data_IF_118548206212
#
_entry.id   IF_118548206212
#
_cell.length_a   1.000
_cell.length_b   1.000
_cell.length_c   1.000
_cell.angle_alpha   90.00
_cell.angle_beta   90.00
_cell.angle_gamma   90.00
#
_symmetry.space_group_name_H-M   'P 1'
#
loop_
_entity.id
_entity.type
_entity.pdbx_description
1 polymer ?
#
# COMPACT_ATOMS: atom_id res chain seq x y z
N UNK A 1 18.32 8.60 14.62
CA UNK A 1 16.92 7.69 13.88
C UNK A 1 17.07 6.52 13.99
N UNK A 2 15.79 5.68 14.47
CA UNK A 2 15.85 4.26 14.63
C UNK A 2 15.64 3.51 13.38
N UNK A 3 16.23 2.39 13.37
CA UNK A 3 15.67 1.60 11.86
C UNK A 3 14.14 1.86 11.38
N UNK A 4 13.15 1.74 12.50
CA UNK A 4 11.46 1.41 12.20
C UNK A 4 11.36 3.30 11.60
N UNK A 5 12.24 4.06 12.40
CA UNK A 5 11.68 5.74 11.78
C UNK A 5 12.34 5.94 9.72
N UNK A 6 13.45 5.12 9.87
CA UNK A 6 14.22 5.06 8.66
C UNK A 6 13.32 4.13 7.68
N UNK A 7 12.55 3.62 7.75
CA UNK A 7 12.42 2.51 7.25
C UNK A 7 10.65 3.89 6.57
N UNK A 8 10.14 4.15 7.49
CA UNK A 8 9.01 5.14 7.58
C UNK A 8 9.07 6.21 6.46
N UNK A 9 9.99 6.73 6.94
CA UNK A 9 10.69 8.13 5.99
C UNK A 9 10.72 7.40 4.48
N UNK A 10 11.87 6.09 4.36
CA UNK A 10 11.24 5.47 2.83
C UNK A 10 9.84 5.51 2.16
N UNK A 11 9.28 4.78 3.17
CA UNK A 11 8.00 4.50 2.71
C UNK A 11 7.48 5.51 2.29
N UNK A 12 7.45 6.43 2.84
CA UNK A 12 6.52 7.98 2.88
C UNK A 12 7.00 8.26 1.66
N UNK A 13 8.07 8.77 1.55
CA UNK A 13 8.72 9.52 0.38
C UNK A 13 8.36 8.56 -1.39
N UNK A 14 8.26 7.37 -0.90
CA UNK A 14 8.28 6.28 -2.18
C UNK A 14 6.90 6.36 -2.56
N UNK A 15 5.55 6.23 -1.38
CA UNK A 15 4.53 6.60 -1.79
C UNK A 15 4.13 8.10 -1.84
N UNK A 16 4.81 9.00 -2.13
CA UNK A 16 4.83 10.58 -2.33
C UNK A 16 4.61 10.52 -3.77
N UNK A 17 6.37 9.71 -4.27
CA UNK A 17 6.25 9.06 -5.62
C UNK A 17 5.48 8.61 -6.46
N UNK A 18 4.95 7.72 -5.81
CA UNK A 18 3.95 6.73 -6.25
C UNK A 18 2.28 7.42 -6.73
N UNK A 19 2.24 8.45 -5.62
CA UNK A 19 0.81 9.59 -5.72
C UNK A 19 0.86 10.58 -6.72
N UNK A 20 2.03 11.12 -7.02
CA UNK A 20 2.38 11.93 -8.44
C UNK A 20 2.13 11.37 -9.49
N UNK A 21 2.65 10.10 -9.49
CA UNK A 21 2.92 9.13 -10.85
C UNK A 21 1.28 8.46 -11.40
N UNK A 22 0.46 8.60 -10.39
CA UNK A 22 -0.80 8.26 -10.15
C UNK A 22 -1.64 9.82 -10.94
N UNK A 23 -1.22 10.78 -10.63
CA UNK A 23 -1.75 12.97 -10.49
C UNK A 23 -2.96 12.49 -9.46
N UNK A 24 -2.26 11.77 -8.28
CA UNK A 24 -2.89 11.85 -6.84
C UNK A 24 -2.48 13.02 -6.05
N UNK A 25 -3.32 13.93 -5.69
CA UNK A 25 -2.95 14.99 -4.58
C UNK A 25 -2.37 14.82 -2.99
N UNK A 26 -2.76 13.34 -3.14
CA UNK A 26 -2.70 12.71 -1.71
C UNK A 26 -1.69 11.38 -1.54
N UNK A 27 -0.86 10.81 -0.56
CA UNK A 27 -1.24 9.69 -0.14
C UNK A 27 -2.03 9.15 0.23
N UNK A 28 -2.47 7.73 -0.73
CA UNK A 28 -3.25 7.16 0.32
C UNK A 28 -3.05 5.81 0.42
N UNK A 29 -3.68 5.06 0.94
CA UNK A 29 -3.21 3.61 1.41
C UNK A 29 -2.50 2.50 -0.40
N UNK A 30 -3.21 2.79 -1.60
CA UNK A 30 -2.99 2.06 -2.04
C UNK A 30 -1.33 2.56 -2.87
N UNK A 31 -0.56 4.25 -2.13
CA UNK A 31 0.61 4.33 -2.55
C UNK A 31 1.46 3.75 -1.62
N UNK A 32 0.81 3.70 -0.31
CA UNK A 32 1.88 3.02 0.65
C UNK A 32 2.02 1.66 0.05
N UNK A 33 1.08 0.91 -0.18
CA UNK A 33 0.95 -0.28 -0.51
C UNK A 33 2.20 -0.88 -1.69
N UNK A 34 2.12 -0.24 -2.53
CA UNK A 34 3.58 0.23 -3.37
C UNK A 34 4.78 0.27 -3.33
N UNK A 35 4.74 1.57 -2.25
CA UNK A 35 6.39 1.50 -1.49
C UNK A 35 6.31 0.24 -0.69
N UNK A 36 5.84 -0.12 0.13
CA UNK A 36 5.68 -1.17 0.77
C UNK A 36 6.38 -2.38 -0.23
N UNK A 37 5.85 -2.46 -1.27
CA UNK A 37 5.75 -3.94 -2.24
C UNK A 37 7.29 -3.61 -2.95
N UNK A 38 8.01 -2.13 -3.00
CA UNK A 38 9.10 -2.02 -3.16
C UNK A 38 10.57 -1.77 -2.77
N UNK A 39 9.99 -2.22 -1.32
CA UNK A 39 11.33 -2.00 -0.46
C UNK A 39 12.08 -3.39 -0.17
N UNK A 40 13.20 -4.01 -1.30
CA UNK A 40 13.20 -5.62 -1.33
C UNK A 40 13.99 -5.73 0.01
N UNK A 41 13.71 -7.14 0.71
CA UNK A 41 14.65 -7.40 1.38
C UNK A 41 13.83 -7.72 2.44
N UNK A 42 13.19 -6.73 2.76
CA UNK A 42 11.84 -6.12 4.01
C UNK A 42 11.10 -7.24 4.50
N UNK A 43 10.64 -7.70 5.43
CA UNK A 43 9.57 -8.65 6.39
C UNK A 43 8.18 -8.41 5.32
N UNK A 44 7.96 -6.98 5.26
CA UNK A 44 6.50 -7.04 4.07
C UNK A 44 6.65 -7.45 3.21
N UNK A 45 7.58 -6.86 2.61
CA UNK A 45 7.80 -7.23 0.73
C UNK A 45 7.77 -8.47 0.78
N UNK A 46 8.61 -9.34 1.83
CA UNK A 46 8.99 -10.76 1.46
C UNK A 46 7.34 -11.26 1.46
N UNK A 47 6.41 -11.09 2.52
CA UNK A 47 4.98 -11.45 2.58
C UNK A 47 4.27 -11.17 1.43
N UNK A 48 4.31 -10.17 0.59
CA UNK A 48 3.79 -9.75 -0.69
C UNK A 48 4.20 -10.80 -1.81
N UNK A 49 5.40 -10.52 -1.55
CA UNK A 49 6.17 -11.53 -2.72
C UNK A 49 5.84 -12.75 -2.55
N UNK A 50 5.58 -13.81 -1.10
CA UNK A 50 5.02 -15.25 -1.00
C UNK A 50 3.36 -15.48 -1.55
N UNK A 51 2.90 -14.61 -1.68
CA UNK A 51 1.28 -14.16 -2.29
C UNK A 51 1.00 -13.81 -3.65
N UNK A 52 2.42 -13.69 -4.29
CA UNK A 52 2.37 -13.07 -5.76
C UNK A 52 2.06 -11.65 -5.83
N UNK A 53 2.28 -11.05 -5.00
CA UNK A 53 2.26 -9.42 -4.84
C UNK A 53 3.83 -8.63 -4.68
N UNK A 54 4.08 -8.95 -5.63
CA UNK A 54 5.84 -7.88 -6.00
C UNK A 54 5.06 -6.80 -6.81
N UNK A 55 6.23 -5.37 -6.72
CA UNK A 55 5.69 -4.76 -7.42
C UNK A 55 4.93 -4.20 -8.20
N UNK A 56 5.47 -5.03 -9.63
CA UNK A 56 4.51 -4.91 -10.85
C UNK A 56 3.12 -5.38 -10.50
N UNK A 57 3.31 -6.98 -9.57
CA UNK A 57 1.69 -7.31 -9.49
C UNK A 57 0.60 -6.07 -8.70
N UNK A 58 1.50 -5.41 -7.77
CA UNK A 58 0.85 -4.39 -6.89
C UNK A 58 0.08 -3.85 -7.77
N UNK A 59 1.26 -3.18 -8.81
CA UNK A 59 0.63 -1.93 -10.08
C UNK A 59 -0.60 -2.60 -10.30
N UNK A 60 -0.28 -3.70 -11.47
CA UNK A 60 -1.22 -4.53 -11.99
C UNK A 60 -2.42 -4.41 -11.83
N UNK A 61 -2.80 -4.91 -10.23
CA UNK A 61 -3.97 -5.33 -9.32
C UNK A 61 -4.37 -3.81 -9.60
N UNK A 62 -4.11 -2.77 -9.26
CA UNK A 62 -4.33 -1.66 -8.83
C UNK A 62 -5.13 -0.66 -10.33
N UNK A 63 -4.27 -1.08 -10.90
CA UNK A 63 -5.10 -0.24 -12.37
C UNK A 63 -6.09 -1.15 -12.67
N UNK A 64 -5.90 -2.61 -12.62
CA UNK A 64 -7.17 -3.49 -12.98
C UNK A 64 -8.54 -2.71 -12.46
N UNK A 65 -8.25 -2.47 -11.01
CA UNK A 65 -8.98 -1.79 -9.87
C UNK A 65 -9.72 -0.53 -10.57
N UNK A 66 -8.84 0.17 -11.48
CA UNK A 66 -9.36 1.41 -11.48
C UNK A 66 -10.40 1.13 -12.83
N UNK A 67 -9.61 0.35 -13.64
CA UNK A 67 -10.29 -0.13 -14.72
C UNK A 67 -11.75 -0.03 -14.77
N UNK A 68 -11.77 -1.20 -13.73
CA UNK A 68 -12.71 -1.70 -13.06
C UNK A 68 -14.47 -0.93 -12.36
N UNK A 69 -13.37 0.44 -11.54
CA UNK A 69 -14.28 1.19 -11.44
C UNK A 69 -15.04 2.00 -12.25
N UNK A 70 -13.60 2.66 -13.04
CA UNK A 70 -14.88 2.55 -14.42
C UNK A 70 -15.61 2.86 -15.44
N UNK A 71 -15.42 1.17 -15.05
CA UNK A 71 -16.58 0.46 -16.27
C UNK A 71 -17.50 0.50 -15.17
N UNK A 72 -17.45 0.60 -14.12
CA UNK A 72 -19.10 0.30 -13.36
C UNK A 72 -19.92 1.13 -13.86
N UNK A 73 -18.83 2.89 -13.64
CA UNK A 73 -19.89 3.95 -13.61
C UNK A 73 -20.09 4.38 -15.29
N UNK A 74 -19.15 3.36 -16.42
CA UNK A 74 -19.66 3.28 -17.86
C UNK A 74 -18.63 4.14 -18.07
N UNK A 75 -17.69 4.30 -17.98
CA UNK A 75 -16.51 4.91 -18.25
C UNK A 75 -15.39 4.04 -18.44
N UNK A 76 -14.84 4.31 -19.73
CA UNK A 76 -13.55 3.22 -19.81
C UNK A 76 -12.21 4.33 -20.42
N UNK A 77 -10.69 4.42 -20.08
CA UNK A 77 -10.13 5.05 -20.39
C UNK A 77 -9.70 4.07 -21.86
N UNK A 78 -9.77 3.13 -22.15
CA UNK A 78 -9.42 3.10 -23.90
C UNK A 78 -10.37 3.93 -24.26
N UNK A 79 -11.83 3.95 -24.48
CA UNK A 79 -12.33 4.78 -24.98
C UNK A 79 -12.69 6.20 -25.13
N UNK A 80 -12.31 6.62 -24.18
CA UNK A 80 -12.22 7.95 -23.61
C UNK A 80 -10.83 9.02 -24.21
N UNK A 81 -9.34 7.43 -24.48
CA UNK A 81 -8.36 8.34 -24.44
C UNK A 81 -7.54 8.75 -23.59
N UNK A 82 -8.23 8.97 -22.41
CA UNK A 82 -7.68 9.55 -20.91
C UNK A 82 -6.41 9.42 -20.71
N UNK A 83 -5.26 10.53 -20.88
CA UNK A 83 -4.37 10.27 -20.26
C UNK A 83 -3.78 9.98 -18.98
N UNK A 84 -3.12 8.99 -18.27
CA UNK A 84 -3.25 9.40 -16.92
C UNK A 84 -3.12 10.90 -16.04
N UNK A 85 -3.54 11.32 -15.04
CA UNK A 85 -3.41 12.56 -14.89
C UNK A 85 -2.17 12.68 -14.31
N UNK A 86 -1.32 13.76 -14.54
CA UNK A 86 0.52 14.21 -13.74
C UNK A 86 -0.07 15.27 -13.03
N UNK A 87 0.25 15.32 -11.86
CA UNK A 87 0.64 16.42 -10.93
C UNK A 87 2.04 17.48 -10.96
N UNK A 88 1.80 18.58 -11.76
CA UNK A 88 2.99 19.68 -12.34
C UNK A 88 3.18 20.18 -10.65
N UNK A 89 2.58 19.91 -10.03
CA UNK A 89 3.02 20.57 -8.06
C UNK A 89 4.21 20.32 -8.23
N UNK A 90 4.69 21.16 -7.30
CA UNK A 90 6.23 21.34 -6.67
C UNK A 90 6.11 20.77 -5.19
N UNK A 91 5.09 20.60 -4.33
CA UNK A 91 5.01 20.08 -3.42
C UNK A 91 4.76 19.10 -3.31
N UNK A 92 5.72 18.19 -2.38
CA UNK A 92 5.27 16.66 -2.11
C UNK A 92 3.80 16.45 -1.79
N UNK A 93 2.68 15.67 -2.27
CA UNK A 93 1.79 15.51 -1.82
C UNK A 93 1.64 15.12 0.01
N UNK A 94 0.69 15.21 0.24
CA UNK A 94 0.03 14.90 1.95
C UNK A 94 -0.12 13.80 1.64
N UNK A 95 -0.08 12.96 3.12
CA UNK A 95 -0.85 12.19 3.57
C UNK A 95 -2.74 12.54 3.89
N UNK A 96 -3.11 11.63 2.40
CA UNK A 96 -4.49 11.22 2.28
C UNK A 96 -5.44 10.83 3.73
N UNK A 97 -6.52 10.85 3.33
CA UNK A 97 -7.48 9.80 4.38
C UNK A 97 -7.15 8.74 4.67
N UNK A 98 -7.07 8.02 3.49
CA UNK A 98 -6.65 6.37 3.62
C UNK A 98 -5.61 5.97 4.40
N UNK A 99 -4.78 7.01 3.59
CA UNK A 99 -3.16 7.13 3.90
C UNK A 99 -3.02 6.77 5.49
N UNK A 100 -3.61 7.96 5.90
CA UNK A 100 -3.52 8.23 7.49
C UNK A 100 -3.80 6.95 8.35
N UNK A 101 -5.29 6.60 8.13
CA UNK A 101 -5.52 5.92 8.49
C UNK A 101 -4.78 4.36 8.49
N UNK A 102 -4.18 4.36 7.59
CA UNK A 102 -3.28 2.95 7.50
C UNK A 102 -2.04 3.05 8.35
N UNK A 103 -1.88 4.16 8.61
CA UNK A 103 -0.87 4.85 9.59
C UNK A 103 -1.60 4.65 11.25
N UNK A 104 -2.14 5.43 10.88
CA UNK A 104 -2.75 5.47 12.23
C UNK A 104 -3.33 4.00 13.35
N UNK A 105 -3.69 2.71 12.08
CA UNK A 105 -3.68 1.26 12.34
C UNK A 105 -2.26 0.57 12.48
N UNK A 106 -1.14 0.90 11.84
CA UNK A 106 0.23 0.40 11.81
C UNK A 106 0.72 0.93 13.21
N UNK A 107 0.38 1.64 13.37
CA UNK A 107 0.91 2.46 15.16
C UNK A 107 0.40 1.76 16.44
N UNK A 108 -1.17 1.32 15.97
CA UNK A 108 -2.32 0.65 17.38
C UNK A 108 -1.66 -0.63 17.31
N UNK A 109 -1.38 -1.46 16.11
CA UNK A 109 -0.95 -2.60 16.12
C UNK A 109 0.14 -3.04 16.95
N UNK A 110 1.13 -2.42 17.26
CA UNK A 110 2.11 -2.47 17.93
C UNK A 110 1.80 -2.24 19.73
N UNK A 111 2.07 -2.80 20.28
CA UNK A 111 1.62 -2.40 22.16
C UNK A 111 2.80 -1.63 22.23
N UNK A 112 3.86 -1.04 22.03
CA UNK A 112 4.52 0.11 22.01
C UNK A 112 5.27 0.59 21.06
N UNK A 113 5.75 1.65 20.52
CA UNK A 113 6.19 2.08 19.83
C UNK A 113 7.89 1.11 19.58
N UNK A 114 8.34 1.17 20.31
CA UNK A 114 9.96 0.17 20.29
C UNK A 114 9.42 -1.19 19.92
N UNK A 115 8.09 -1.83 19.65
CA UNK A 115 7.80 -2.85 19.36
C UNK A 115 7.44 -2.49 17.79
N UNK A 116 7.49 -1.74 17.28
CA UNK A 116 7.00 -1.35 15.90
C UNK A 116 7.89 -2.00 14.89
N UNK A 117 7.39 -2.69 13.95
CA UNK A 117 8.37 -3.14 12.94
C UNK A 117 7.76 -2.81 11.63
N UNK A 118 8.72 -2.78 10.68
CA UNK A 118 8.01 -2.46 8.91
C UNK A 118 6.68 -3.32 8.72
N UNK A 119 6.88 -4.61 9.11
CA UNK A 119 5.43 -5.61 8.74
C UNK A 119 4.16 -4.83 9.51
N UNK A 120 4.37 -4.22 10.71
CA UNK A 120 3.10 -3.79 10.99
C UNK A 120 2.58 -2.82 10.54
N UNK A 121 3.33 -1.97 8.63
CA UNK A 121 2.47 -0.63 8.18
C UNK A 121 1.86 -1.63 7.04
N UNK A 122 2.21 -2.96 6.77
CA UNK A 122 1.90 -3.33 5.90
C UNK A 122 0.38 -4.14 6.89
N UNK A 123 0.36 -4.64 7.68
CA UNK A 123 -0.64 -4.81 8.44
C UNK A 123 -1.95 -3.85 8.65
N UNK A 124 -1.29 -2.19 8.86
CA UNK A 124 -2.37 -1.25 8.82
C UNK A 124 -3.00 -1.26 7.53
N UNK A 125 -2.14 -1.37 6.57
CA UNK A 125 -2.65 -1.39 5.30
C UNK A 125 -3.87 -2.02 4.75
N UNK A 126 -3.44 -3.25 4.97
CA UNK A 126 -3.93 -4.63 4.77
C UNK A 126 -5.31 -4.96 5.87
N UNK A 127 -5.29 -3.62 7.38
CA UNK A 127 -6.25 -4.32 7.76
C UNK A 127 -8.27 -3.09 7.15
N UNK A 128 -7.83 -2.53 6.15
CA UNK A 128 -9.15 -1.48 5.52
C UNK A 128 -9.98 -2.61 5.33
N UNK A 129 -11.38 -2.75 5.19
CA UNK A 129 -12.72 -3.89 4.69
C UNK A 129 -12.81 -2.98 3.11
N UNK A 130 -12.87 -1.73 3.06
CA UNK A 130 -13.40 -1.23 1.60
C UNK A 130 -12.36 -0.38 1.61
N UNK A 131 -12.53 0.06 0.20
CA UNK A 131 -11.56 1.17 -0.21
C UNK A 131 -10.85 0.64 -1.15
N UNK A 132 -9.98 1.04 -2.59
CA UNK A 132 -9.24 0.85 -2.83
C UNK A 132 -8.29 -0.67 -2.93
N UNK A 133 -7.65 -0.81 -2.20
CA UNK A 133 -6.50 -1.58 -1.62
C UNK A 133 -7.35 -3.33 -1.73
N UNK A 134 -8.14 -3.22 -0.64
CA UNK A 134 -9.33 -4.76 -0.35
C UNK A 134 -9.77 -4.95 -2.06
N UNK A 135 -10.66 -3.92 -2.64
CA UNK A 135 -11.32 -4.28 -4.16
C UNK A 135 -9.98 -4.41 -5.13
N UNK A 136 -8.70 -4.14 -4.64
CA UNK A 136 -7.40 -4.27 -6.29
C UNK A 136 -7.06 -5.85 -5.77
N UNK A 137 -6.88 -6.49 -4.29
CA UNK A 137 -6.82 -7.43 -3.85
C UNK A 137 -7.41 -8.89 -4.26
N UNK A 138 -9.07 -7.95 -4.18
CA UNK A 138 -10.31 -9.09 -4.74
C UNK A 138 -10.07 -9.70 -6.16
N UNK A 139 -10.00 -7.90 -6.95
CA UNK A 139 -9.52 -8.23 -8.38
C UNK A 139 -8.53 -9.05 -8.75
N UNK A 140 -7.14 -9.03 -7.64
CA UNK A 140 -6.18 -10.14 -8.18
C UNK A 140 -6.28 -12.00 -7.54
N UNK A 141 -7.06 -11.88 -7.24
CA UNK A 141 -7.69 -13.43 -6.73
C UNK A 141 -6.98 -13.45 -5.59
N UNK A 142 -6.76 -12.74 -4.96
CA UNK A 142 -5.77 -12.71 -3.12
C UNK A 142 -7.12 -12.43 -2.47
N UNK A 143 -6.74 -13.73 -1.40
CA UNK A 143 -7.60 -13.86 -0.39
C UNK A 143 -6.89 -12.54 1.13
N UNK A 144 -7.61 -11.45 1.41
CA UNK A 144 -7.00 -10.82 2.29
C UNK A 144 -6.75 -11.41 3.50
N UNK A 145 -7.68 -11.94 4.41
CA UNK A 145 -7.39 -12.85 5.74
C UNK A 145 -6.38 -13.39 5.56
N UNK A 146 -6.05 -14.31 4.13
CA UNK A 146 -4.84 -15.43 4.52
C UNK A 146 -3.81 -14.23 4.34
N UNK A 147 -3.56 -13.43 3.84
CA UNK A 147 -2.21 -12.28 4.06
C UNK A 147 -2.34 -11.95 5.19
N UNK A 148 -3.60 -11.09 5.60
CA UNK A 148 -3.07 -10.84 6.89
C UNK A 148 -2.79 -11.66 7.84
N UNK A 149 -2.89 -12.80 7.91
CA UNK A 149 -2.60 -13.87 8.49
C UNK A 149 -0.73 -13.86 8.44
N UNK A 150 -0.61 -14.54 6.91
CA UNK A 150 1.12 -14.03 6.86
C UNK A 150 1.83 -12.63 7.24
N UNK A 151 1.08 -11.97 7.22
CA UNK A 151 1.92 -10.55 8.50
C UNK A 151 1.47 -10.86 9.39
N UNK A 152 0.96 -11.44 10.32
CA UNK A 152 0.76 -11.52 11.74
C UNK A 152 1.47 -12.73 12.19
N UNK A 153 1.90 -13.67 11.14
CA UNK A 153 2.94 -14.32 11.24
C UNK A 153 4.40 -13.79 11.49
N UNK A 154 4.52 -12.82 10.31
CA UNK A 154 5.74 -12.38 10.31
C UNK A 154 6.31 -11.39 11.64
N UNK A 155 5.19 -10.87 12.06
CA UNK A 155 5.73 -9.81 13.24
C UNK A 155 5.78 -11.00 14.38
N UNK A 156 5.23 -12.05 14.54
CA UNK A 156 5.65 -13.07 15.47
C UNK A 156 6.94 -13.93 15.42
N UNK A 157 6.95 -13.77 14.33
CA UNK A 157 8.66 -14.34 14.00
C UNK A 157 9.57 -13.34 14.40
N UNK A 158 9.60 -12.32 13.56
CA UNK A 158 10.09 -11.32 14.20
C UNK A 158 10.38 -10.67 15.98
N UNK A 159 9.25 -11.05 16.51
CA UNK A 159 9.55 -11.09 18.08
C UNK A 159 10.25 -11.97 18.60
N UNK A 160 10.85 -13.05 18.30
CA UNK A 160 11.39 -14.35 18.71
C UNK A 160 12.92 -14.01 19.20
N UNK A 161 13.23 -13.12 18.72
CA UNK A 161 14.80 -13.08 18.89
C UNK A 161 15.19 -12.75 20.31
#
# INVERSE_FOLDING_TARGET
MSPIDAYLHTVIMEAATEARRQGSATIEAQHLLLAVAAQEGTAPQRVLASAGLDYQAVLAALDREFDHSLSAVGVSRAAFNLPRPSMPSKRPPDIGATGKLALERAFASAPRKKDLRPAHVLLGILQAEVGTVPRALALAGVDRADLLNRVRDAIAGDGVE
#
